data_IF_394959363664
#
_entry.id   IF_394959363664
#
_cell.length_a   1.000
_cell.length_b   1.000
_cell.length_c   1.000
_cell.angle_alpha   90.00
_cell.angle_beta   90.00
_cell.angle_gamma   90.00
#
_symmetry.space_group_name_H-M   'P 1'
#
loop_
_entity.id
_entity.type
_entity.pdbx_description
1 polymer ?
#
# COMPACT_ATOMS: atom_id res chain seq x y z
N UNK A 1 22.21 45.29 18.75
CA UNK A 1 21.01 43.97 18.17
C UNK A 1 21.15 42.91 17.62
N UNK A 2 20.73 42.13 18.14
CA UNK A 2 21.38 40.25 17.25
C UNK A 2 20.39 40.61 16.42
N UNK A 3 20.80 40.36 15.28
CA UNK A 3 20.75 40.47 14.27
C UNK A 3 19.67 38.74 14.29
N UNK A 4 18.70 38.26 13.65
CA UNK A 4 18.11 37.18 13.75
C UNK A 4 18.70 36.85 12.64
N UNK A 5 19.29 35.54 12.79
CA UNK A 5 19.55 35.04 11.29
C UNK A 5 18.70 34.03 11.14
N UNK A 6 18.05 34.47 10.13
CA UNK A 6 16.77 33.97 9.62
C UNK A 6 17.42 32.39 8.96
N UNK A 7 16.45 31.36 9.55
CA UNK A 7 17.09 29.70 9.60
C UNK A 7 17.17 29.75 8.13
N UNK A 8 18.01 28.06 7.70
CA UNK A 8 18.11 28.39 5.95
C UNK A 8 17.08 27.43 5.49
N UNK A 9 16.09 27.41 6.46
CA UNK A 9 14.96 26.56 5.92
C UNK A 9 13.85 28.31 5.77
N UNK A 10 13.74 29.05 6.60
CA UNK A 10 13.13 30.04 6.13
C UNK A 10 13.46 30.89 5.24
N UNK A 11 14.76 31.24 4.51
CA UNK A 11 15.60 31.33 3.34
C UNK A 11 14.90 30.87 1.77
N UNK A 12 14.94 28.97 2.23
CA UNK A 12 14.43 28.36 1.09
C UNK A 12 12.75 28.18 0.90
N UNK A 13 12.19 28.05 2.23
CA UNK A 13 10.82 28.72 1.70
C UNK A 13 10.04 29.64 1.16
N UNK A 14 10.83 30.91 1.55
CA UNK A 14 10.79 32.21 1.18
C UNK A 14 10.71 32.86 -0.40
N UNK A 15 12.20 31.73 -0.83
CA UNK A 15 12.63 31.55 -2.15
C UNK A 15 11.42 30.66 -2.96
N UNK A 16 11.16 29.57 -2.88
CA UNK A 16 9.95 28.73 -3.33
C UNK A 16 8.31 29.38 -3.42
N UNK A 17 7.86 29.96 -2.37
CA UNK A 17 6.92 30.86 -2.16
C UNK A 17 7.00 32.02 -3.10
N UNK A 18 8.02 32.64 -3.57
CA UNK A 18 8.21 34.10 -4.43
C UNK A 18 8.57 33.68 -5.73
N UNK A 19 8.89 32.27 -6.17
CA UNK A 19 9.76 32.29 -7.25
C UNK A 19 8.58 31.80 -8.43
N UNK A 20 8.81 32.18 -9.68
CA UNK A 20 7.97 32.37 -10.48
C UNK A 20 7.23 31.27 -11.02
N UNK A 21 7.96 29.61 -10.71
CA UNK A 21 7.56 28.36 -11.33
C UNK A 21 6.20 28.21 -10.18
N UNK A 22 5.93 28.90 -9.26
CA UNK A 22 4.56 28.37 -8.39
C UNK A 22 3.96 29.50 -8.50
N UNK A 23 3.81 30.09 -9.74
CA UNK A 23 3.35 31.33 -9.71
C UNK A 23 1.31 30.60 -10.45
N UNK A 24 1.47 29.88 -10.75
CA UNK A 24 0.21 28.84 -10.96
C UNK A 24 -0.44 28.47 -9.64
N UNK A 25 -0.10 28.72 -8.25
CA UNK A 25 -0.76 28.71 -7.19
C UNK A 25 -0.85 30.06 -6.93
N UNK A 26 -1.93 30.62 -6.19
CA UNK A 26 -2.56 32.01 -5.61
C UNK A 26 -2.00 32.37 -4.17
N UNK A 27 -1.64 33.56 -4.58
CA UNK A 27 -0.89 34.12 -2.76
C UNK A 27 -1.65 33.48 -2.02
N UNK A 28 -3.12 33.13 -1.70
CA UNK A 28 -3.87 33.07 -0.81
C UNK A 28 -2.98 31.47 -0.13
N UNK A 29 -3.45 30.44 -1.28
CA UNK A 29 -2.88 29.71 -1.26
C UNK A 29 -1.33 29.09 -1.12
N UNK A 30 -0.15 30.31 -1.28
CA UNK A 30 1.02 30.22 -0.91
C UNK A 30 1.70 30.59 0.64
N UNK A 31 0.55 31.15 1.63
CA UNK A 31 0.26 31.33 2.80
C UNK A 31 0.92 30.54 3.67
N UNK A 32 0.46 29.28 3.78
CA UNK A 32 0.60 28.83 4.13
C UNK A 32 1.63 27.43 3.32
N UNK A 33 2.72 26.52 4.39
CA UNK A 33 3.87 25.59 3.90
C UNK A 33 2.83 24.02 3.44
N UNK A 34 1.87 23.92 4.43
CA UNK A 34 1.46 22.34 4.30
C UNK A 34 -0.30 22.74 4.43
N UNK A 35 -1.05 21.91 3.25
CA UNK A 35 -2.53 22.10 3.13
C UNK A 35 -2.40 20.72 3.24
N UNK A 36 -3.06 20.02 4.10
CA UNK A 36 -3.71 18.54 4.10
C UNK A 36 -5.16 18.74 3.81
N UNK A 37 -5.08 17.60 3.06
CA UNK A 37 -6.87 17.03 2.62
C UNK A 37 -7.34 17.46 3.52
N UNK A 38 -8.70 18.51 3.06
CA UNK A 38 -10.18 18.13 4.29
C UNK A 38 -11.23 16.88 3.51
N UNK A 39 -11.79 16.12 4.33
CA UNK A 39 -12.96 15.28 3.33
C UNK A 39 -12.64 15.06 2.14
N UNK A 40 -11.34 14.76 1.80
CA UNK A 40 -11.04 13.80 0.43
C UNK A 40 -10.74 15.12 -0.49
N UNK A 41 -10.85 16.49 0.09
CA UNK A 41 -10.40 17.92 -0.88
C UNK A 41 -9.20 18.73 -0.79
N UNK A 42 -8.46 18.68 -1.68
CA UNK A 42 -7.13 19.67 -1.14
C UNK A 42 -7.24 21.15 -1.95
N UNK A 43 -7.22 22.01 -1.12
CA UNK A 43 -6.86 23.39 -2.01
C UNK A 43 -6.24 23.52 -3.34
N UNK A 44 -5.12 22.68 -3.04
CA UNK A 44 -4.46 23.00 -4.11
C UNK A 44 -4.41 21.94 -5.05
N UNK A 45 -5.23 20.66 -5.04
CA UNK A 45 -4.98 19.78 -6.10
C UNK A 45 -5.84 19.93 -7.59
N UNK A 46 -6.27 21.47 -7.74
CA UNK A 46 -6.78 21.95 -8.98
C UNK A 46 -6.01 22.76 -9.65
N UNK A 47 -4.56 23.76 -9.03
CA UNK A 47 -3.64 23.82 -9.49
C UNK A 47 -2.46 23.14 -9.45
N UNK A 48 -2.40 22.07 -9.28
CA UNK A 48 -1.01 21.20 -9.88
C UNK A 48 -1.77 20.26 -10.82
N UNK A 49 -3.13 19.71 -10.93
CA UNK A 49 -3.58 18.61 -11.78
C UNK A 49 -3.40 20.19 -13.33
N UNK A 50 -4.06 20.83 -13.17
CA UNK A 50 -4.32 22.17 -14.33
C UNK A 50 -2.67 22.18 -15.01
N UNK A 51 -1.42 22.32 -13.76
CA UNK A 51 -0.17 22.64 -14.45
C UNK A 51 0.24 21.27 -14.71
N UNK A 52 0.31 20.50 -14.36
CA UNK A 52 0.38 18.78 -15.02
C UNK A 52 -0.05 18.50 -16.52
N UNK A 53 -1.41 18.83 -16.45
CA UNK A 53 -1.90 18.64 -17.51
C UNK A 53 -1.66 19.56 -19.02
N UNK A 54 -0.79 20.84 -18.64
CA UNK A 54 -0.22 21.49 -19.68
C UNK A 54 1.34 21.53 -19.63
N UNK A 55 1.91 20.74 -18.85
CA UNK A 55 3.56 20.26 -18.84
C UNK A 55 3.46 19.09 -20.04
N UNK A 56 2.41 17.74 -19.90
CA UNK A 56 2.05 16.95 -20.51
C UNK A 56 1.71 17.47 -22.56
N UNK A 57 0.66 18.59 -22.08
CA UNK A 57 0.37 19.05 -23.58
C UNK A 57 1.82 19.97 -24.40
N UNK A 58 2.53 20.16 -23.71
CA UNK A 58 3.63 21.02 -24.26
C UNK A 58 4.99 20.12 -24.39
N UNK A 59 4.88 18.61 -23.81
CA UNK A 59 5.75 17.75 -24.08
C UNK A 59 6.71 18.01 -23.10
N UNK A 60 6.80 18.98 -22.39
CA UNK A 60 7.66 18.72 -21.14
C UNK A 60 7.54 17.64 -19.99
N UNK A 61 6.59 16.57 -20.05
CA UNK A 61 6.45 15.57 -19.27
C UNK A 61 5.62 14.24 -20.17
N UNK A 62 5.85 13.40 -19.59
CA UNK A 62 5.48 12.10 -20.17
C UNK A 62 4.40 11.85 -20.06
N UNK A 63 3.08 10.91 -20.55
CA UNK A 63 1.61 10.95 -19.99
C UNK A 63 1.60 10.83 -18.92
N UNK A 64 2.25 9.53 -18.74
CA UNK A 64 2.44 8.83 -17.47
C UNK A 64 2.91 9.35 -16.26
N UNK A 65 3.63 10.60 -16.66
CA UNK A 65 4.06 11.35 -15.14
C UNK A 65 2.78 11.81 -14.09
N UNK A 66 3.79 11.71 -13.10
CA UNK A 66 2.98 11.95 -11.87
C UNK A 66 2.98 13.16 -11.61
N UNK A 67 2.24 13.69 -10.33
CA UNK A 67 2.45 15.14 -9.51
C UNK A 67 4.20 15.10 -9.14
N UNK A 68 4.53 14.28 -8.85
CA UNK A 68 5.88 14.11 -8.11
C UNK A 68 7.11 14.79 -9.41
N UNK A 69 6.40 14.29 -10.23
CA UNK A 69 6.97 14.15 -11.53
C UNK A 69 7.42 16.04 -11.87
N UNK A 70 5.79 16.65 -11.76
CA UNK A 70 6.00 18.00 -11.63
C UNK A 70 6.94 18.53 -11.02
N UNK A 71 6.37 18.39 -9.70
CA UNK A 71 7.92 18.90 -8.91
C UNK A 71 8.91 18.75 -8.51
N UNK A 72 9.18 18.19 -9.48
CA UNK A 72 10.64 17.67 -9.41
C UNK A 72 11.24 18.69 -10.86
N UNK A 73 10.62 18.61 -11.78
CA UNK A 73 10.77 19.24 -12.76
C UNK A 73 10.55 20.95 -12.71
N UNK A 74 9.75 21.43 -11.52
CA UNK A 74 9.28 22.90 -11.90
C UNK A 74 10.55 23.51 -10.55
N UNK A 75 11.00 21.83 -9.61
CA UNK A 75 11.21 22.88 -8.63
C UNK A 75 12.53 23.77 -8.64
N UNK A 76 13.15 24.82 -7.97
CA UNK A 76 14.17 25.61 -8.59
C UNK A 76 15.66 25.30 -8.62
N UNK A 77 15.77 24.68 -7.23
CA UNK A 77 17.33 24.34 -7.31
C UNK A 77 17.82 22.88 -6.62
N UNK A 78 16.40 21.68 -7.25
CA UNK A 78 16.59 20.34 -7.44
C UNK A 78 17.22 20.03 -5.90
N UNK A 79 16.88 20.82 -4.80
CA UNK A 79 17.35 20.58 -3.46
C UNK A 79 16.37 20.87 -2.45
N UNK A 80 15.77 19.92 -1.70
CA UNK A 80 14.95 20.37 -0.52
C UNK A 80 15.77 20.87 0.74
N UNK A 81 15.18 21.49 1.73
CA UNK A 81 15.75 21.97 2.72
C UNK A 81 15.25 21.33 4.14
N UNK A 82 15.63 20.74 4.66
CA UNK A 82 14.98 19.64 5.81
C UNK A 82 14.50 20.84 6.86
N UNK A 83 13.26 20.62 7.51
CA UNK A 83 12.75 21.27 8.45
C UNK A 83 13.62 21.04 9.81
N UNK A 84 13.93 19.96 10.17
CA UNK A 84 14.55 19.75 11.60
C UNK A 84 16.05 19.68 11.14
N UNK A 85 16.50 19.52 10.22
CA UNK A 85 18.24 19.51 10.21
C UNK A 85 18.84 20.42 9.29
N UNK A 86 17.86 21.23 8.83
CA UNK A 86 18.64 22.50 7.41
C UNK A 86 19.30 21.90 6.61
N UNK A 87 20.18 20.67 6.82
CA UNK A 87 20.40 20.01 5.57
C UNK A 87 19.67 19.79 4.56
N UNK A 88 20.46 20.27 3.03
CA UNK A 88 19.86 20.28 1.52
C UNK A 88 20.34 19.15 1.41
N UNK A 89 19.16 18.20 0.35
CA UNK A 89 18.99 17.00 0.19
C UNK A 89 18.33 17.10 -1.63
N UNK A 90 19.31 16.42 -2.32
CA UNK A 90 18.66 16.08 -3.56
C UNK A 90 16.95 15.61 -3.68
N UNK A 91 16.53 16.02 -4.32
CA UNK A 91 14.98 15.46 -4.58
C UNK A 91 15.01 14.72 -5.63
N UNK A 92 16.31 14.50 -6.40
CA UNK A 92 16.47 12.87 -7.52
C UNK A 92 16.73 11.54 -6.84
N UNK A 93 16.57 10.58 -7.12
CA UNK A 93 16.96 9.41 -6.70
C UNK A 93 18.48 8.95 -6.48
N UNK A 94 19.34 9.67 -5.81
CA UNK A 94 20.91 9.87 -5.74
C UNK A 94 20.93 9.24 -4.43
N UNK A 95 20.42 8.65 -3.48
CA UNK A 95 20.99 8.19 -1.97
C UNK A 95 20.34 6.84 -2.31
N UNK A 96 21.42 6.04 -1.76
CA UNK A 96 21.38 4.59 -2.15
C UNK A 96 19.88 4.19 -0.55
N UNK A 97 19.43 3.33 -1.07
CA UNK A 97 18.75 2.64 -0.21
C UNK A 97 19.30 1.32 0.87
N UNK A 98 18.57 1.00 1.61
CA UNK A 98 18.96 -0.17 2.56
C UNK A 98 19.71 -1.13 1.99
N UNK A 99 19.12 -1.87 0.65
CA UNK A 99 19.78 -2.81 -0.19
C UNK A 99 20.80 -2.40 -0.34
N UNK A 100 21.36 -1.39 -0.93
CA UNK A 100 22.41 -0.61 -2.04
C UNK A 100 23.33 -0.68 -0.82
N UNK A 101 22.97 0.02 0.67
CA UNK A 101 23.66 0.46 1.49
C UNK A 101 24.87 -1.15 2.38
N UNK A 102 23.60 -2.01 2.17
CA UNK A 102 24.24 -3.50 2.14
C UNK A 102 25.02 -4.37 1.41
N UNK A 103 24.84 -4.11 0.33
CA UNK A 103 25.30 -4.33 -0.87
C UNK A 103 27.53 -3.60 -0.92
N UNK A 104 27.12 -2.44 -0.80
CA UNK A 104 28.31 -0.87 -0.64
C UNK A 104 29.08 -1.92 0.33
N UNK A 105 28.57 -1.94 1.70
CA UNK A 105 29.38 -2.23 2.75
C UNK A 105 29.84 -3.72 2.81
N UNK A 106 29.55 -4.80 1.71
CA UNK A 106 29.66 -6.33 2.01
C UNK A 106 31.01 -5.80 0.48
N UNK A 107 30.65 -5.07 -0.49
CA UNK A 107 31.23 -4.62 -1.66
C UNK A 107 32.52 -4.13 -1.29
N UNK A 108 32.34 -3.36 -0.87
CA UNK A 108 33.56 -1.99 -1.02
C UNK A 108 33.54 -1.77 0.84
N UNK A 109 34.26 -2.19 1.84
CA UNK A 109 34.43 -2.33 2.92
C UNK A 109 34.69 -1.25 3.72
N UNK A 110 35.72 -0.29 2.81
CA UNK A 110 36.64 0.96 3.24
C UNK A 110 35.75 1.88 2.88
N UNK A 111 34.97 2.12 2.65
CA UNK A 111 34.06 3.73 1.37
C UNK A 111 32.78 4.01 2.88
N UNK A 112 33.20 5.39 3.57
CA UNK A 112 31.78 5.79 3.82
C UNK A 112 31.01 6.20 3.02
N UNK A 113 29.87 5.24 3.69
CA UNK A 113 28.49 5.50 3.42
C UNK A 113 28.00 6.27 3.82
N UNK A 114 28.17 7.66 3.32
CA UNK A 114 27.31 9.33 3.30
C UNK A 114 27.35 9.79 2.13
N UNK A 115 26.13 10.69 2.35
CA UNK A 115 25.78 11.81 1.08
C UNK A 115 25.10 10.53 -0.11
N UNK A 116 25.41 11.24 -1.11
CA UNK A 116 24.80 10.38 -2.29
C UNK A 116 25.43 9.24 -3.26
N UNK A 117 25.47 8.41 -4.53
CA UNK A 117 26.02 7.37 -4.74
C UNK A 117 27.38 8.02 -5.42
N UNK A 118 26.82 9.03 -5.68
CA UNK A 118 28.17 9.89 -6.58
C UNK A 118 29.66 10.02 -5.39
N UNK A 119 28.62 10.61 -4.43
CA UNK A 119 29.60 10.63 -3.13
C UNK A 119 30.54 9.68 -3.15
N UNK A 120 29.74 8.65 -2.72
CA UNK A 120 30.43 7.21 -2.04
C UNK A 120 31.25 6.77 -3.24
N UNK A 121 30.82 6.88 -4.55
CA UNK A 121 31.30 6.48 -6.09
C UNK A 121 32.79 7.04 -5.84
N UNK A 122 33.15 8.32 -5.50
CA UNK A 122 34.67 8.93 -5.92
C UNK A 122 35.47 8.30 -4.99
N UNK A 123 34.83 7.86 -3.73
CA UNK A 123 35.97 6.91 -2.73
C UNK A 123 36.08 5.39 -3.20
N UNK A 124 35.90 4.69 -4.44
CA UNK A 124 36.03 3.30 -4.91
C UNK A 124 37.21 3.54 -5.72
N UNK A 125 38.36 3.13 -5.26
CA UNK A 125 39.45 2.97 -6.17
C UNK A 125 39.73 1.76 -7.05
N UNK A 126 38.52 0.83 -6.79
CA UNK A 126 38.89 -0.13 -8.00
C UNK A 126 37.45 0.08 -8.47
N UNK A 127 37.88 0.64 -10.18
CA UNK A 127 36.38 1.35 -10.81
C UNK A 127 35.77 0.59 -11.51
N UNK A 128 34.68 0.44 -11.58
CA UNK A 128 33.79 0.18 -12.69
C UNK A 128 32.96 -1.23 -13.00
N UNK A 129 33.73 -2.58 -12.76
CA UNK A 129 33.08 -3.96 -13.37
C UNK A 129 32.27 -3.87 -12.37
N UNK A 130 31.85 -4.42 -10.88
CA UNK A 130 31.13 -4.56 -10.24
C UNK A 130 30.04 -3.63 -9.95
N UNK A 131 30.27 -2.44 -9.99
CA UNK A 131 28.89 -1.22 -10.11
C UNK A 131 28.67 -1.26 -10.98
N UNK A 132 28.87 -1.70 -12.11
CA UNK A 132 28.21 -1.70 -13.42
C UNK A 132 27.31 -2.71 -13.41
N UNK A 133 27.90 -3.72 -13.13
CA UNK A 133 26.90 -5.10 -12.83
C UNK A 133 26.16 -4.77 -11.99
N UNK A 134 26.24 -4.06 -11.15
CA UNK A 134 24.94 -3.93 -9.74
C UNK A 134 23.96 -2.92 -10.45
N UNK A 135 24.71 -1.71 -10.92
CA UNK A 135 23.62 -0.89 -11.57
C UNK A 135 22.63 -1.10 -12.55
N UNK A 136 23.30 -2.13 -13.59
CA UNK A 136 23.04 -2.34 -14.96
C UNK A 136 23.50 -1.45 -15.58
N UNK A 137 24.42 0.42 -15.53
CA UNK A 137 24.89 0.63 -16.17
C UNK A 137 26.40 1.66 -15.00
N UNK A 138 26.84 1.83 -15.95
CA UNK A 138 28.53 3.15 -15.39
C UNK A 138 27.84 4.77 -15.22
N UNK A 139 28.78 4.67 -13.75
CA UNK A 139 27.69 6.03 -12.59
C UNK A 139 27.77 7.71 -13.99
N UNK A 140 28.63 7.71 -15.02
CA UNK A 140 27.99 8.83 -15.47
C UNK A 140 27.03 8.84 -16.13
N UNK A 141 26.26 7.32 -16.69
CA UNK A 141 24.91 7.04 -17.70
C UNK A 141 23.93 7.23 -16.19
N UNK A 142 24.30 6.39 -14.61
CA UNK A 142 23.28 6.33 -13.56
C UNK A 142 23.52 8.03 -13.57
N UNK A 143 24.10 8.83 -13.58
CA UNK A 143 23.93 9.83 -13.01
C UNK A 143 23.09 11.35 -14.12
N UNK A 144 22.91 10.94 -15.50
CA UNK A 144 22.01 11.57 -16.35
C UNK A 144 21.06 10.83 -15.85
N UNK A 145 20.58 9.62 -15.98
CA UNK A 145 19.56 8.93 -15.69
C UNK A 145 18.56 9.30 -14.06
N UNK A 146 19.05 10.14 -13.46
CA UNK A 146 19.13 10.62 -12.20
C UNK A 146 18.38 11.85 -12.21
N UNK A 147 19.55 12.77 -12.64
CA UNK A 147 18.96 13.89 -12.95
C UNK A 147 17.93 14.34 -13.69
N UNK A 148 17.80 14.01 -15.04
CA UNK A 148 16.67 13.73 -15.69
C UNK A 148 15.49 13.48 -15.20
N UNK A 149 15.29 12.73 -13.87
CA UNK A 149 13.90 12.05 -13.08
C UNK A 149 13.81 10.79 -14.00
N UNK A 150 14.50 10.13 -15.07
CA UNK A 150 14.48 8.77 -15.91
C UNK A 150 14.43 7.28 -14.64
N UNK A 151 15.24 7.91 -13.67
CA UNK A 151 15.17 6.79 -12.96
C UNK A 151 14.22 5.90 -12.43
N UNK A 152 13.98 4.76 -12.70
CA UNK A 152 12.72 3.79 -12.36
C UNK A 152 13.30 2.70 -11.29
N UNK A 153 14.88 2.33 -11.33
CA UNK A 153 15.08 1.22 -10.03
C UNK A 153 14.88 1.36 -8.78
N UNK A 154 14.88 0.10 -7.74
CA UNK A 154 14.90 0.35 -6.27
C UNK A 154 15.97 0.12 -5.40
N UNK A 155 17.32 0.60 -6.19
CA UNK A 155 18.72 0.41 -5.52
C UNK A 155 18.94 2.03 -5.14
N UNK A 156 18.06 3.11 -5.38
CA UNK A 156 18.39 4.13 -5.04
C UNK A 156 16.84 5.24 -4.39
N UNK A 157 17.10 5.97 -4.28
CA UNK A 157 15.87 6.87 -3.55
C UNK A 157 16.01 8.29 -3.63
N UNK A 158 14.97 9.36 -3.20
CA UNK A 158 15.17 10.40 -3.17
C UNK A 158 15.33 11.17 -1.59
N UNK A 159 16.53 12.67 -1.52
CA UNK A 159 16.60 13.00 -0.50
C UNK A 159 15.05 13.66 0.52
N UNK A 160 14.66 13.24 -0.68
CA UNK A 160 12.93 13.57 -0.13
C UNK A 160 11.75 13.37 -0.70
N UNK A 161 10.55 12.63 -0.17
CA UNK A 161 9.65 12.28 -0.71
C UNK A 161 8.69 13.17 -1.17
N UNK A 162 8.41 12.62 -2.54
CA UNK A 162 7.47 13.31 -3.54
C UNK A 162 6.09 13.73 -1.61
N UNK A 163 5.27 14.73 -1.94
CA UNK A 163 4.14 14.96 -1.19
C UNK A 163 2.94 16.00 -1.85
N UNK A 164 3.06 15.92 -3.05
CA UNK A 164 2.08 17.02 -3.41
C UNK A 164 0.61 16.03 -3.65
N UNK A 165 -0.23 17.23 -3.84
CA UNK A 165 -0.18 18.60 -3.92
C UNK A 165 -0.15 19.19 -2.07
N UNK A 166 -0.21 18.39 -1.33
CA UNK A 166 -0.21 18.69 0.16
C UNK A 166 1.34 19.90 0.39
N UNK A 167 2.02 19.90 0.00
CA UNK A 167 3.21 20.63 0.26
C UNK A 167 3.58 21.88 -1.31
N UNK A 168 3.80 22.58 -0.81
CA UNK A 168 3.91 23.98 -1.51
C UNK A 168 5.20 23.73 -2.57
N UNK A 169 6.29 23.03 -2.49
CA UNK A 169 7.24 22.68 -3.17
C UNK A 169 6.93 20.96 -4.12
N UNK A 170 6.04 20.16 -3.50
CA UNK A 170 5.48 18.97 -3.32
C UNK A 170 6.20 18.37 -3.04
N UNK A 171 7.24 18.46 -1.86
CA UNK A 171 8.05 17.33 -1.25
C UNK A 171 7.94 17.27 0.40
N UNK A 172 7.75 16.33 0.79
CA UNK A 172 7.87 16.11 2.78
C UNK A 172 8.74 17.25 3.65
N UNK A 173 8.29 17.51 4.06
CA UNK A 173 9.33 19.19 5.06
C UNK A 173 10.61 18.32 5.86
N UNK A 174 10.44 17.13 5.42
CA UNK A 174 11.51 15.94 6.76
C UNK A 174 12.49 15.65 5.41
N UNK A 175 13.44 15.53 4.98
CA UNK A 175 14.48 14.65 4.62
C UNK A 175 14.81 12.77 5.03
N UNK A 176 15.50 12.42 4.19
CA UNK A 176 16.19 11.78 4.90
C UNK A 176 17.24 11.55 5.72
N UNK A 177 17.79 12.67 5.87
CA UNK A 177 18.32 12.76 7.85
C UNK A 177 17.35 12.44 8.97
N UNK A 178 16.01 13.25 8.65
CA UNK A 178 15.03 13.09 9.96
C UNK A 178 14.33 12.34 9.98
N UNK A 179 13.80 12.33 8.83
CA UNK A 179 12.31 11.46 8.06
C UNK A 179 12.06 10.37 9.04
N UNK A 180 13.17 9.39 8.90
CA UNK A 180 12.75 8.07 9.93
C UNK A 180 12.22 8.64 11.13
N UNK A 181 13.17 9.38 12.09
CA UNK A 181 13.18 9.11 13.65
C UNK A 181 11.78 10.63 13.94
N UNK A 182 11.65 11.71 12.87
CA UNK A 182 10.39 12.67 13.42
C UNK A 182 9.42 12.53 12.26
N UNK A 183 8.76 11.22 11.26
CA UNK A 183 7.67 11.05 10.63
C UNK A 183 6.94 9.98 11.44
N UNK A 184 6.59 10.58 12.94
CA UNK A 184 5.45 9.64 13.10
C UNK A 184 4.18 9.28 12.98
N UNK A 185 3.85 9.36 11.80
CA UNK A 185 3.05 9.09 11.07
C UNK A 185 3.20 7.51 10.57
N UNK A 186 4.82 7.18 10.28
CA UNK A 186 5.27 6.18 9.66
C UNK A 186 6.04 5.96 10.73
N UNK A 187 5.92 5.49 12.37
CA UNK A 187 7.26 5.08 12.90
C UNK A 187 6.77 3.57 12.83
N UNK A 188 7.85 2.78 13.44
CA UNK A 188 7.86 1.43 13.00
C UNK A 188 6.86 0.54 13.73
N UNK A 189 6.11 1.40 14.60
CA UNK A 189 4.83 0.71 15.28
C UNK A 189 3.77 0.84 14.88
N UNK A 190 3.59 2.34 14.24
CA UNK A 190 2.40 2.72 13.34
C UNK A 190 2.41 1.73 11.89
N UNK A 191 3.68 1.73 11.59
CA UNK A 191 4.04 0.64 10.41
C UNK A 191 3.48 -0.91 10.99
N UNK A 192 3.54 -0.84 12.42
CA UNK A 192 2.74 -2.38 12.74
C UNK A 192 1.11 -2.80 12.63
N UNK A 193 1.21 -1.18 12.77
CA UNK A 193 -0.50 -1.35 12.57
C UNK A 193 -1.08 -1.66 10.74
N UNK A 194 -0.19 -1.98 9.98
CA UNK A 194 -0.43 -2.40 8.56
C UNK A 194 0.27 -3.48 9.09
N UNK A 195 0.20 -4.43 9.67
CA UNK A 195 -0.33 -6.05 9.68
C UNK A 195 -1.65 -6.72 9.78
N UNK A 196 -2.73 -5.20 9.94
CA UNK A 196 -3.82 -5.74 8.97
C UNK A 196 -3.79 -5.69 7.26
N UNK A 197 -4.54 -7.15 6.95
CA UNK A 197 -4.89 -7.10 5.67
C UNK A 197 -5.72 -6.74 5.09
N UNK A 198 -5.25 -4.71 4.69
CA UNK A 198 -6.27 -4.19 3.95
C UNK A 198 -7.17 -4.97 3.10
N UNK A 199 -6.62 -5.89 2.42
CA UNK A 199 -7.75 -6.53 1.13
C UNK A 199 -8.80 -7.10 2.15
N UNK A 200 -8.86 -7.35 2.95
CA UNK A 200 -10.35 -8.44 3.91
C UNK A 200 -10.99 -6.97 3.99
N UNK A 201 -10.58 -6.03 4.03
CA UNK A 201 -11.97 -4.72 3.99
C UNK A 201 -12.01 -4.45 2.90
N UNK A 202 -11.12 -3.79 1.90
CA UNK A 202 -11.37 -3.68 0.44
C UNK A 202 -12.06 -4.40 -0.36
N UNK A 203 -12.56 -5.92 -0.51
CA UNK A 203 -12.61 -7.09 -0.90
C UNK A 203 -14.07 -7.40 0.05
N UNK A 204 -14.50 -7.29 0.80
CA UNK A 204 -15.53 -7.17 1.92
C UNK A 204 -15.95 -8.65 2.18
N UNK A 205 -14.48 -9.17 2.68
CA UNK A 205 -13.85 -10.68 3.26
C UNK A 205 -14.73 -11.31 4.09
N UNK A 206 -15.59 -11.93 4.68
CA UNK A 206 -16.10 -12.91 5.25
C UNK A 206 -14.61 -13.15 6.56
N UNK A 207 -15.19 -13.46 7.88
CA UNK A 207 -13.94 -14.16 8.97
C UNK A 207 -14.18 -13.62 9.60
N UNK A 208 -13.18 -13.96 10.99
CA UNK A 208 -12.71 -13.31 11.72
C UNK A 208 -11.29 -12.47 11.69
N UNK A 209 -11.82 -11.38 10.72
CA UNK A 209 -10.80 -10.95 10.39
C UNK A 209 -9.82 -10.35 11.32
N UNK A 210 -10.10 -9.73 13.08
CA UNK A 210 -9.30 -9.38 13.94
C UNK A 210 -8.42 -10.39 14.35
N UNK A 211 -8.91 -11.68 14.30
CA UNK A 211 -8.38 -12.52 15.08
C UNK A 211 -7.00 -13.04 13.92
N UNK A 212 -7.08 -13.27 12.85
CA UNK A 212 -6.87 -13.54 11.35
C UNK A 212 -5.35 -12.44 11.47
N UNK A 213 -6.07 -10.96 11.56
CA UNK A 213 -4.72 -9.82 11.68
C UNK A 213 -4.13 -10.16 12.99
N UNK A 214 -4.71 -10.63 14.11
CA UNK A 214 -3.42 -10.77 15.45
C UNK A 214 -2.39 -11.95 14.68
N UNK A 215 -2.85 -13.23 14.47
CA UNK A 215 -2.41 -14.36 13.74
C UNK A 215 -1.03 -13.54 13.24
N UNK A 216 -1.40 -13.09 12.24
CA UNK A 216 -0.31 -12.22 11.09
C UNK A 216 0.78 -11.59 11.77
N UNK A 217 0.28 -10.70 12.76
CA UNK A 217 1.44 -9.96 13.54
C UNK A 217 2.02 -11.00 14.68
N UNK A 218 1.73 -12.45 15.25
CA UNK A 218 2.39 -13.29 15.93
C UNK A 218 3.32 -13.88 14.99
N UNK A 219 2.52 -14.44 13.51
CA UNK A 219 3.86 -14.82 13.01
C UNK A 219 4.75 -14.15 12.48
N UNK A 220 4.82 -12.95 12.47
CA UNK A 220 5.85 -11.65 11.80
C UNK A 220 6.46 -12.05 12.88
N UNK A 221 6.93 -12.67 14.31
CA UNK A 221 7.76 -12.25 15.07
C UNK A 221 8.37 -14.40 15.17
N UNK A 222 7.94 -15.05 14.56
CA UNK A 222 8.09 -16.56 14.55
C UNK A 222 9.36 -16.78 13.98
N UNK A 223 10.82 -17.54 14.09
CA UNK A 223 11.42 -18.03 13.20
C UNK A 223 11.24 -19.38 13.28
N UNK A 224 10.98 -20.09 11.63
CA UNK A 224 10.81 -21.19 11.80
C UNK A 224 11.23 -21.85 10.25
N UNK A 225 11.18 -22.80 9.82
CA UNK A 225 11.75 -23.81 8.73
C UNK A 225 10.48 -23.42 7.50
N UNK A 226 10.69 -22.97 6.66
CA UNK A 226 9.52 -22.48 5.79
C UNK A 226 9.16 -23.89 5.23
N UNK A 227 7.52 -24.42 5.04
CA UNK A 227 7.16 -25.32 4.45
C UNK A 227 7.54 -25.44 2.67
N UNK A 228 7.67 -24.61 2.45
CA UNK A 228 7.45 -24.50 0.58
C UNK A 228 9.32 -24.24 0.35
N UNK A 229 10.19 -23.57 1.06
CA UNK A 229 11.70 -23.50 0.37
C UNK A 229 12.20 -24.21 1.82
N UNK A 230 11.87 -24.81 2.68
CA UNK A 230 13.16 -25.42 3.78
C UNK A 230 13.71 -24.56 4.68
N UNK A 231 14.13 -23.24 4.27
CA UNK A 231 14.49 -21.97 4.98
C UNK A 231 14.17 -21.45 5.60
N UNK A 232 15.33 -21.35 6.75
CA UNK A 232 14.72 -20.72 8.26
C UNK A 232 14.86 -19.09 8.40
N UNK A 233 13.47 -18.67 8.34
CA UNK A 233 13.21 -17.15 8.19
C UNK A 233 12.28 -16.87 9.21
N UNK A 234 12.18 -15.49 9.74
CA UNK A 234 10.61 -14.91 9.88
C UNK A 234 9.75 -15.23 9.45
N UNK A 235 8.59 -16.14 9.70
CA UNK A 235 7.17 -16.34 8.79
C UNK A 235 6.03 -15.36 8.86
N UNK A 236 5.45 -15.64 7.66
CA UNK A 236 4.78 -14.60 7.51
C UNK A 236 3.20 -15.23 7.03
N UNK A 237 2.27 -15.16 7.45
CA UNK A 237 0.63 -15.50 7.27
C UNK A 237 0.36 -15.43 5.42
N UNK A 238 0.49 -16.69 4.97
CA UNK A 238 -0.02 -16.60 3.54
C UNK A 238 -1.42 -17.23 3.86
N UNK A 239 -2.20 -17.09 2.63
CA UNK A 239 -3.32 -17.29 2.64
C UNK A 239 -3.68 -18.74 2.17
N UNK A 240 -4.21 -19.94 2.16
CA UNK A 240 -4.54 -20.90 1.39
C UNK A 240 -5.54 -20.33 0.02
N UNK A 241 -6.61 -20.04 0.42
CA UNK A 241 -7.05 -19.10 -0.76
C UNK A 241 -7.06 -17.59 -0.77
N UNK A 242 -6.51 -17.00 -1.74
CA UNK A 242 -6.48 -15.46 -1.85
C UNK A 242 -7.62 -14.57 -1.55
N UNK A 243 -7.78 -14.30 -1.23
CA UNK A 243 -8.69 -12.70 -0.40
C UNK A 243 -9.58 -12.41 -1.26
N UNK A 244 -8.47 -11.65 -2.48
CA UNK A 244 -8.77 -11.47 -3.42
C UNK A 244 -9.60 -12.12 -4.56
N UNK A 245 -10.00 -13.33 -4.42
CA UNK A 245 -10.77 -14.63 -5.10
C UNK A 245 -12.20 -14.71 -4.25
N UNK A 246 -12.22 -14.00 -2.80
CA UNK A 246 -13.70 -14.54 -2.22
C UNK A 246 -13.26 -15.23 -1.37
N UNK A 247 -12.39 -15.54 -0.97
CA UNK A 247 -12.02 -16.23 0.41
C UNK A 247 -12.18 -15.45 1.65
N UNK A 248 -12.29 -15.82 2.71
CA UNK A 248 -12.47 -15.34 4.24
C UNK A 248 -11.05 -15.00 4.82
N UNK A 249 -10.65 -13.79 5.28
CA UNK A 249 -9.62 -13.55 6.27
C UNK A 249 -10.13 -14.21 7.62
N UNK A 250 -10.16 -15.18 7.80
CA UNK A 250 -9.97 -16.02 8.99
C UNK A 250 -8.80 -17.09 9.30
N UNK A 251 -8.03 -17.27 10.75
CA UNK A 251 -7.29 -18.17 10.93
C UNK A 251 -7.29 -19.52 10.31
N UNK A 252 -8.68 -19.89 9.35
CA UNK A 252 -8.41 -21.33 8.70
C UNK A 252 -7.86 -21.58 7.87
N UNK A 253 -7.89 -19.98 7.33
CA UNK A 253 -7.47 -19.71 5.47
C UNK A 253 -6.25 -19.29 6.15
N UNK A 254 -5.49 -19.54 6.51
CA UNK A 254 -3.97 -19.01 6.84
C UNK A 254 -3.16 -20.02 7.49
N UNK A 255 -1.75 -20.39 6.28
CA UNK A 255 -0.64 -21.23 6.67
C UNK A 255 0.56 -20.01 6.58
N UNK A 256 1.43 -20.65 7.40
CA UNK A 256 2.83 -19.83 7.65
C UNK A 256 3.71 -20.30 6.67
N UNK A 257 4.50 -19.17 5.85
CA UNK A 257 5.88 -19.18 5.23
C UNK A 257 6.43 -18.16 5.24
N UNK A 258 7.58 -17.98 4.72
CA UNK A 258 8.09 -17.08 4.93
C UNK A 258 8.11 -15.95 4.01
N UNK A 259 8.33 -14.48 3.71
CA UNK A 259 7.70 -13.55 2.90
C UNK A 259 7.86 -13.63 1.44
N UNK A 260 9.07 -14.34 1.29
CA UNK A 260 9.49 -14.42 -0.15
C UNK A 260 8.60 -15.16 -0.71
N UNK A 261 8.06 -16.53 -0.06
CA UNK A 261 7.69 -17.60 -0.76
C UNK A 261 5.85 -16.96 -0.77
N UNK A 262 5.74 -16.49 0.53
CA UNK A 262 4.41 -15.64 0.34
C UNK A 262 3.91 -14.47 -1.02
N UNK A 263 5.23 -13.80 -1.03
CA UNK A 263 5.06 -12.96 -2.13
C UNK A 263 5.37 -13.52 -3.52
N UNK A 264 5.86 -14.66 -3.70
CA UNK A 264 5.63 -15.15 -4.95
C UNK A 264 4.66 -15.71 -5.25
N UNK A 265 3.83 -16.21 -4.24
CA UNK A 265 2.29 -17.03 -4.46
C UNK A 265 1.70 -15.98 -4.95
N UNK A 266 1.85 -14.99 -4.22
CA UNK A 266 0.59 -13.39 -4.83
C UNK A 266 -0.97 -14.16 -4.55
N UNK A 267 -1.71 -13.71 -5.12
CA UNK A 267 -2.79 -14.18 -5.60
C UNK A 267 -3.59 -15.36 -6.28
N UNK A 268 -2.06 -16.46 -6.53
CA UNK A 268 -2.29 -17.77 -7.23
C UNK A 268 -2.94 -18.59 -6.45
N UNK A 269 -4.21 -19.28 -6.75
CA UNK A 269 -4.25 -20.20 -6.57
C UNK A 269 -3.56 -21.94 -6.90
N UNK A 270 -3.06 -22.65 -6.18
CA UNK A 270 -2.79 -24.10 -6.49
C UNK A 270 -3.29 -25.18 -6.57
N UNK A 271 -3.37 -26.43 -6.88
CA UNK A 271 -3.97 -27.27 -6.89
C UNK A 271 -4.04 -28.24 -5.67
N UNK A 272 -2.66 -27.71 -4.83
CA UNK A 272 -2.60 -28.56 -3.40
C UNK A 272 -3.45 -27.21 -2.63
N UNK A 273 -4.01 -25.91 -2.17
CA UNK A 273 -4.54 -25.22 -2.38
C UNK A 273 -6.27 -25.56 -2.44
N UNK A 274 -6.43 -26.04 -3.54
CA UNK A 274 -7.69 -25.97 -3.87
C UNK A 274 -8.21 -27.40 -3.22
N UNK A 275 -7.30 -28.89 -3.11
CA UNK A 275 -7.34 -29.62 -2.17
C UNK A 275 -7.95 -29.56 -1.05
N UNK A 276 -6.94 -28.67 -0.55
CA UNK A 276 -6.93 -28.60 1.04
C UNK A 276 -8.19 -28.16 1.46
N UNK A 277 -8.55 -26.73 0.25
CA UNK A 277 -10.10 -26.33 0.59
C UNK A 277 -11.35 -27.66 0.45
N UNK A 278 -11.25 -28.56 -0.42
CA UNK A 278 -12.11 -29.40 -0.57
C UNK A 278 -12.04 -30.17 0.63
N UNK A 279 -11.05 -30.75 1.08
CA UNK A 279 -10.98 -31.33 2.38
C UNK A 279 -11.85 -30.82 3.68
N UNK A 280 -11.63 -29.30 3.65
CA UNK A 280 -12.65 -28.43 4.81
C UNK A 280 -13.93 -28.36 4.76
N UNK A 281 -14.10 -28.34 3.30
CA UNK A 281 -15.88 -28.38 2.28
C UNK A 281 -16.52 -29.93 3.05
N UNK A 282 -15.42 -30.61 2.88
CA UNK A 282 -16.24 -32.01 3.35
C UNK A 282 -16.44 -32.51 5.09
N UNK A 283 -15.21 -31.24 5.66
CA UNK A 283 -15.97 -31.38 6.73
C UNK A 283 -16.71 -30.36 7.86
N UNK A 284 -17.66 -29.93 6.86
CA UNK A 284 -18.78 -28.57 6.70
C UNK A 284 -17.71 -27.40 7.36
N UNK A 285 -16.96 -26.97 6.75
CA UNK A 285 -15.85 -25.85 7.12
C UNK A 285 -15.89 -25.18 5.49
N UNK A 286 -16.49 -23.60 5.57
CA UNK A 286 -16.76 -22.85 4.69
C UNK A 286 -15.58 -22.02 4.61
N UNK A 287 -14.63 -21.76 3.62
CA UNK A 287 -13.15 -20.59 3.74
C UNK A 287 -13.66 -19.80 2.55
N UNK A 288 -15.02 -19.37 2.15
CA UNK A 288 -15.82 -18.53 1.28
C UNK A 288 -16.61 -17.82 1.61
N UNK A 289 -16.27 -16.31 1.34
CA UNK A 289 -17.02 -15.37 1.68
C UNK A 289 -18.47 -15.44 0.80
N UNK A 290 -19.60 -15.10 1.58
CA UNK A 290 -21.27 -15.27 0.85
C UNK A 290 -21.35 -15.14 -0.82
N UNK A 291 -20.57 -14.47 -1.17
CA UNK A 291 -20.68 -13.65 -2.35
C UNK A 291 -20.04 -14.66 -3.33
N UNK A 292 -19.33 -15.10 -2.73
CA UNK A 292 -18.29 -16.14 -3.56
C UNK A 292 -18.33 -17.86 -3.49
N UNK A 293 -19.42 -18.21 -3.19
CA UNK A 293 -19.80 -19.47 -2.77
C UNK A 293 -20.10 -20.30 -3.98
N UNK A 294 -20.92 -19.45 -4.73
CA UNK A 294 -21.94 -19.88 -5.92
C UNK A 294 -20.65 -20.16 -6.65
N UNK A 295 -20.03 -19.26 -7.45
CA UNK A 295 -18.71 -18.81 -8.00
C UNK A 295 -17.85 -20.57 -8.15
N UNK A 296 -17.30 -20.75 -6.69
CA UNK A 296 -16.82 -21.89 -6.40
C UNK A 296 -17.30 -23.16 -6.72
N UNK A 297 -18.45 -23.06 -5.89
CA UNK A 297 -19.22 -24.58 -6.12
C UNK A 297 -18.95 -24.72 -7.69
N UNK A 298 -19.38 -23.73 -8.84
CA UNK A 298 -19.57 -23.91 -10.14
C UNK A 298 -18.04 -24.63 -10.78
N UNK A 299 -17.33 -24.04 -10.39
CA UNK A 299 -15.80 -23.97 -11.16
C UNK A 299 -14.51 -24.70 -10.07
N UNK A 300 -15.00 -25.41 -8.84
CA UNK A 300 -13.85 -25.62 -7.91
C UNK A 300 -13.19 -27.21 -8.59
N UNK A 301 -13.66 -27.78 -9.80
CA UNK A 301 -13.72 -29.18 -10.34
C UNK A 301 -13.42 -28.57 -11.77
N UNK A 302 -12.75 -27.09 -12.16
CA UNK A 302 -12.53 -27.03 -13.24
C UNK A 302 -10.31 -26.90 -13.03
N UNK A 303 -9.91 -26.58 -14.31
CA UNK A 303 -8.37 -26.53 -13.81
C UNK A 303 -8.11 -25.19 -13.08
N UNK A 304 -7.23 -25.19 -12.64
CA UNK A 304 -6.77 -24.32 -11.79
C UNK A 304 -6.15 -22.72 -12.13
N UNK A 305 -5.93 -22.44 -13.44
CA UNK A 305 -6.18 -21.24 -14.39
C UNK A 305 -7.30 -21.22 -14.56
N UNK A 306 -8.19 -21.87 -14.96
CA UNK A 306 -9.93 -21.38 -15.37
C UNK A 306 -10.25 -21.31 -14.12
N UNK A 307 -10.45 -21.58 -12.56
CA UNK A 307 -11.12 -21.32 -11.61
C UNK A 307 -10.25 -20.01 -10.91
N UNK A 308 -8.87 -19.98 -11.45
CA UNK A 308 -8.49 -18.35 -10.90
C UNK A 308 -9.40 -17.56 -11.62
N UNK A 309 -9.17 -17.57 -13.24
CA UNK A 309 -10.00 -16.31 -13.78
C UNK A 309 -11.73 -16.24 -13.89
N UNK A 310 -12.28 -16.96 -12.67
CA UNK A 310 -13.15 -17.49 -12.97
C UNK A 310 -14.02 -16.48 -11.73
N UNK A 311 -13.35 -17.04 -10.60
CA UNK A 311 -13.29 -16.33 -9.21
C UNK A 311 -12.86 -14.55 -9.40
N UNK A 312 -11.88 -14.57 -10.29
CA UNK A 312 -11.44 -13.08 -10.61
C UNK A 312 -12.28 -12.75 -11.31
N UNK A 313 -13.65 -13.32 -12.17
CA UNK A 313 -14.44 -12.02 -12.77
C UNK A 313 -15.51 -12.02 -11.44
N UNK A 314 -15.74 -13.36 -10.78
CA UNK A 314 -16.55 -12.67 -9.81
C UNK A 314 -16.70 -11.88 -8.88
N UNK A 315 -15.02 -11.77 -8.58
CA UNK A 315 -14.80 -10.87 -7.46
C UNK A 315 -14.69 -9.56 -8.09
N UNK A 316 -14.53 -9.10 -9.44
CA UNK A 316 -14.95 -8.06 -9.63
C UNK A 316 -16.12 -7.67 -9.92
N UNK A 317 -17.04 -8.52 -10.12
CA UNK A 317 -18.36 -8.10 -10.92
C UNK A 317 -18.58 -8.02 -9.35
N UNK A 318 -18.27 -8.50 -8.01
CA UNK A 318 -18.79 -8.14 -6.95
C UNK A 318 -18.49 -6.80 -6.25
N UNK A 319 -17.23 -6.20 -7.02
CA UNK A 319 -16.67 -4.85 -6.80
C UNK A 319 -17.46 -3.90 -7.13
N UNK A 320 -17.54 -4.07 -8.77
CA UNK A 320 -18.64 -3.05 -9.58
C UNK A 320 -20.18 -2.89 -8.82
N UNK A 321 -20.58 -3.77 -8.22
CA UNK A 321 -21.77 -3.97 -7.54
C UNK A 321 -22.30 -2.81 -6.26
N UNK A 322 -20.79 -3.12 -5.37
CA UNK A 322 -20.63 -2.63 -4.43
C UNK A 322 -20.11 -0.93 -4.69
N UNK A 323 -19.59 -0.56 -5.62
CA UNK A 323 -19.35 0.35 -6.25
C UNK A 323 -20.27 1.42 -6.67
N UNK A 324 -21.40 0.50 -7.34
CA UNK A 324 -22.90 1.09 -7.70
C UNK A 324 -23.39 1.25 -6.30
N UNK A 325 -23.42 0.20 -5.56
CA UNK A 325 -24.32 0.76 -3.97
C UNK A 325 -23.90 1.91 -3.43
N UNK A 326 -22.67 1.96 -3.27
CA UNK A 326 -22.09 3.32 -2.75
C UNK A 326 -22.20 4.99 -3.23
N UNK A 327 -22.49 4.87 -4.63
CA UNK A 327 -22.81 5.97 -5.26
C UNK A 327 -24.13 6.10 -4.77
N UNK A 328 -25.12 5.31 -5.32
CA UNK A 328 -26.62 5.30 -5.54
C UNK A 328 -27.37 4.66 -4.02
N UNK A 329 -26.93 3.89 -3.55
CA UNK A 329 -27.61 3.20 -2.25
C UNK A 329 -26.74 3.43 -0.78
N UNK A 330 -26.24 4.97 -0.71
CA UNK A 330 -25.18 4.81 0.39
C UNK A 330 -25.68 4.07 1.36
N UNK A 331 -26.68 4.61 1.78
CA UNK A 331 -27.35 4.20 3.52
C UNK A 331 -28.02 2.75 3.58
N UNK A 332 -27.86 1.67 2.68
CA UNK A 332 -27.20 0.67 2.72
C UNK A 332 -26.51 -0.21 2.78
N UNK A 333 -25.47 0.63 2.08
CA UNK A 333 -23.78 -0.24 2.03
C UNK A 333 -23.57 0.07 3.69
N UNK A 334 -24.12 0.96 4.42
CA UNK A 334 -23.57 1.80 5.67
C UNK A 334 -24.10 1.04 7.12
N UNK A 335 -25.72 0.62 6.47
CA UNK A 335 -26.52 -0.52 7.30
C UNK A 335 -25.88 -1.78 7.19
N UNK A 336 -25.06 -2.22 6.47
CA UNK A 336 -24.42 -3.42 5.86
C UNK A 336 -23.10 -3.59 6.84
N UNK A 337 -22.24 -2.42 6.60
CA UNK A 337 -21.05 -2.02 7.48
C UNK A 337 -21.12 -1.88 8.92
N UNK A 338 -22.33 -1.24 9.63
CA UNK A 338 -22.43 -1.48 10.84
C UNK A 338 -22.38 -2.62 11.18
N UNK A 339 -22.89 -3.91 10.52
CA UNK A 339 -23.89 -5.19 10.86
C UNK A 339 -21.81 -5.91 10.60
N UNK A 340 -20.99 -6.09 9.72
CA UNK A 340 -20.59 -6.46 9.11
C UNK A 340 -18.85 -7.05 9.60
N UNK A 341 -19.08 -6.07 11.10
CA UNK A 341 -17.67 -6.46 11.62
C UNK A 341 -17.77 -6.26 13.24
N UNK A 342 -17.63 -6.98 14.59
CA UNK A 342 -17.74 -6.71 15.62
C UNK A 342 -16.33 -6.06 16.17
N UNK A 343 -16.08 -4.91 16.43
CA UNK A 343 -15.16 -3.76 16.07
C UNK A 343 -14.86 -4.17 17.84
N UNK A 344 -15.54 -4.97 18.57
CA UNK A 344 -15.39 -4.64 20.49
C UNK A 344 -14.55 -5.37 20.95
N UNK A 345 -14.12 -6.74 19.84
CA UNK A 345 -13.33 -7.50 20.01
C UNK A 345 -11.66 -7.03 20.40
N UNK A 346 -10.89 -7.90 21.09
CA UNK A 346 -9.85 -8.24 20.53
C UNK A 346 -8.75 -9.40 21.00
N UNK A 347 -7.80 -10.13 20.61
CA UNK A 347 -7.31 -11.17 20.89
C UNK A 347 -5.80 -10.92 20.82
N UNK A 348 -5.68 -11.51 21.95
CA UNK A 348 -4.03 -11.42 22.12
C UNK A 348 -3.62 -13.23 21.78
N UNK A 349 -2.81 -13.56 21.02
CA UNK A 349 -2.01 -14.99 20.53
C UNK A 349 -1.18 -15.41 22.22
N UNK A 350 -1.56 -16.18 23.03
CA UNK A 350 -0.62 -16.59 23.63
C UNK A 350 0.19 -17.53 22.92
N UNK A 351 0.40 -18.34 22.25
CA UNK A 351 0.88 -19.46 22.18
C UNK A 351 0.68 -20.09 20.48
N UNK A 352 1.41 -19.73 19.61
CA UNK A 352 1.64 -19.95 18.15
C UNK A 352 2.22 -21.10 17.61
N UNK A 353 2.34 -22.33 16.85
CA UNK A 353 3.11 -23.24 16.90
C UNK A 353 2.97 -23.94 15.44
N UNK A 354 4.00 -23.79 14.68
CA UNK A 354 3.76 -24.07 12.98
C UNK A 354 3.93 -25.87 12.76
N UNK A 355 3.04 -26.47 12.11
CA UNK A 355 3.20 -27.93 11.36
C UNK A 355 4.32 -27.84 10.36
N UNK A 356 5.37 -28.74 10.75
CA UNK A 356 5.58 -29.25 8.86
C UNK A 356 5.26 -28.81 7.60
N UNK A 357 3.95 -28.95 7.91
CA UNK A 357 2.76 -28.71 6.78
C UNK A 357 2.90 -27.56 5.98
N UNK A 358 3.00 -25.94 7.19
CA UNK A 358 2.70 -25.07 6.63
C UNK A 358 1.54 -24.64 7.91
N UNK A 359 0.93 -25.64 8.63
CA UNK A 359 -0.59 -25.38 9.60
C UNK A 359 0.02 -25.16 10.50
N UNK A 360 -0.98 -23.56 11.20
CA UNK A 360 -0.57 -23.45 12.30
C UNK A 360 -1.70 -23.52 13.29
N UNK A 361 -0.72 -23.73 14.84
CA UNK A 361 -1.64 -24.42 15.94
C UNK A 361 -1.55 -23.15 16.32
N UNK A 362 -2.77 -22.49 17.45
CA UNK A 362 -2.59 -21.60 18.03
C UNK A 362 -3.57 -21.47 19.62
N UNK A 363 -3.17 -20.81 20.33
CA UNK A 363 -4.39 -20.19 21.80
C UNK A 363 -4.09 -18.93 22.11
N UNK A 364 -5.23 -18.74 22.40
CA UNK A 364 -6.06 -17.10 22.12
C UNK A 364 -6.44 -16.41 23.35
N UNK A 365 -6.57 -15.13 23.99
CA UNK A 365 -7.30 -15.00 25.06
C UNK A 365 -8.30 -13.67 24.04
N UNK A 366 -9.63 -14.18 23.88
CA UNK A 366 -10.33 -12.77 23.96
C UNK A 366 -10.64 -11.97 24.93
N UNK A 367 -10.97 -10.48 24.46
CA UNK A 367 -10.94 -9.49 25.19
C UNK A 367 -12.25 -8.45 24.70
N UNK A 368 -13.27 -8.20 25.38
CA UNK A 368 -14.06 -6.98 25.11
C UNK A 368 -13.49 -5.68 25.65
N UNK A 369 -13.39 -4.94 24.40
CA UNK A 369 -12.85 -3.25 24.81
C UNK A 369 -13.46 -2.36 24.03
N UNK A 370 -13.62 -1.44 24.80
CA UNK A 370 -14.35 0.65 24.79
C UNK A 370 -13.41 0.89 24.46
N UNK A 371 -12.15 1.06 24.23
CA UNK A 371 -11.16 1.84 24.18
C UNK A 371 -11.58 2.94 23.34
N UNK A 372 -11.03 4.47 23.43
CA UNK A 372 -11.37 5.21 22.00
C UNK A 372 -10.24 4.56 20.98
N UNK A 373 -9.22 3.88 21.13
CA UNK A 373 -8.43 3.44 19.98
C UNK A 373 -9.27 2.34 19.22
N UNK A 374 -10.24 1.66 19.93
CA UNK A 374 -11.50 0.36 18.96
C UNK A 374 -12.16 1.55 18.59
N UNK A 375 -12.56 2.82 18.59
CA UNK A 375 -13.69 3.36 18.00
C UNK A 375 -12.95 4.34 16.49
N UNK A 376 -11.84 4.80 16.79
CA UNK A 376 -11.14 4.98 15.82
C UNK A 376 -10.57 4.36 15.07
N UNK A 377 -10.55 2.69 15.68
CA UNK A 377 -10.47 1.94 14.19
C UNK A 377 -11.70 1.55 13.45
N UNK A 378 -12.98 1.21 14.35
CA UNK A 378 -14.15 0.88 13.15
C UNK A 378 -14.25 2.29 12.90
N UNK A 379 -14.22 3.51 12.93
CA UNK A 379 -14.35 4.64 11.91
C UNK A 379 -13.39 4.51 10.81
N UNK A 380 -12.11 4.18 10.78
CA UNK A 380 -11.17 3.60 9.53
C UNK A 380 -11.63 2.78 8.98
N UNK A 381 -12.09 1.77 9.57
CA UNK A 381 -12.56 0.64 8.51
C UNK A 381 -13.58 0.89 7.99
N UNK A 382 -14.78 1.91 8.47
CA UNK A 382 -16.16 2.26 7.72
C UNK A 382 -15.27 3.03 6.57
N UNK A 383 -14.44 3.70 6.95
CA UNK A 383 -13.89 4.52 5.90
C UNK A 383 -13.58 3.84 4.51
N UNK A 384 -12.49 2.78 4.85
CA UNK A 384 -11.68 2.24 3.77
C UNK A 384 -13.08 1.51 2.99
N UNK A 385 -14.28 0.53 3.70
CA UNK A 385 -15.18 0.01 3.25
C UNK A 385 -16.13 1.01 2.54
N UNK A 386 -15.83 2.22 2.54
CA UNK A 386 -16.91 3.12 1.52
C UNK A 386 -15.77 3.85 0.15
N UNK A 387 -14.65 3.48 0.33
CA UNK A 387 -13.69 4.34 -0.23
C UNK A 387 -14.29 2.93 -1.33
N UNK A 388 -14.14 3.70 -2.88
CA UNK A 388 -14.10 3.60 -4.17
C UNK A 388 -13.26 2.80 -5.12
N UNK A 389 -13.55 1.36 -4.70
CA UNK A 389 -12.28 0.50 -5.54
C UNK A 389 -11.57 0.82 -7.12
N UNK A 390 -12.59 1.74 -7.84
CA UNK A 390 -11.55 2.31 -9.10
C UNK A 390 -11.95 1.23 -10.21
N UNK A 391 -13.21 0.01 -10.43
CA UNK A 391 -13.28 -0.46 -11.06
C UNK A 391 -14.00 -0.09 -12.74
N UNK A 392 -13.03 -0.45 -13.62
CA UNK A 392 -13.30 -0.39 -14.67
C UNK A 392 -14.71 -0.88 -15.37
N UNK A 393 -15.57 -2.10 -15.04
CA UNK A 393 -16.88 -2.86 -15.73
C UNK A 393 -17.64 -2.15 -15.33
N UNK A 394 -19.26 -1.86 -15.83
CA UNK A 394 -20.04 -1.19 -15.84
C UNK A 394 -21.28 -2.48 -15.28
N UNK A 395 -22.12 -2.04 -14.60
CA UNK A 395 -23.21 -2.51 -14.58
C UNK A 395 -24.14 -2.64 -15.63
N UNK A 396 -25.22 -3.44 -16.47
CA UNK A 396 -26.08 -2.94 -17.53
C UNK A 396 -27.30 -2.70 -17.07
N UNK A 397 -28.16 -1.85 -17.93
CA UNK A 397 -29.36 -1.23 -17.22
C UNK A 397 -30.51 -1.82 -16.89
N UNK A 398 -30.09 -3.56 -16.90
CA UNK A 398 -31.25 -4.69 -16.31
C UNK A 398 -30.77 -5.40 -15.14
N UNK A 399 -29.19 -4.51 -14.60
CA UNK A 399 -28.90 -5.06 -13.62
C UNK A 399 -28.92 -3.89 -12.56
N UNK A 400 -28.93 -2.48 -13.04
CA UNK A 400 -29.04 -1.54 -12.26
C UNK A 400 -30.52 -1.45 -11.93
N UNK A 401 -31.40 -2.11 -12.79
CA UNK A 401 -33.25 -1.93 -12.78
C UNK A 401 -32.93 -3.06 -11.59
N UNK A 402 -32.65 -4.06 -11.45
CA UNK A 402 -32.86 -5.05 -10.54
C UNK A 402 -32.30 -4.68 -9.35
N UNK A 403 -31.48 -4.35 -9.13
CA UNK A 403 -30.88 -3.55 -7.45
C UNK A 403 -31.17 -1.97 -7.63
N UNK A 404 -32.58 -1.49 -8.09
CA UNK A 404 -33.69 -0.43 -7.86
C UNK A 404 -33.64 -0.33 -6.48
N UNK A 405 -34.65 -1.55 -5.89
CA UNK A 405 -35.56 -1.99 -4.74
C UNK A 405 -34.75 -2.47 -3.39
N UNK A 406 -33.35 -2.73 -3.95
CA UNK A 406 -32.47 -3.65 -2.75
C UNK A 406 -32.77 -2.98 -1.75
N UNK A 407 -32.45 -3.53 -0.44
CA UNK A 407 -32.82 -3.12 0.85
C UNK A 407 -31.83 -4.17 1.65
N UNK A 408 -31.61 -3.65 2.95
CA UNK A 408 -30.93 -4.20 3.99
C UNK A 408 -30.98 -5.75 4.22
N UNK A 409 -32.70 -6.24 4.26
CA UNK A 409 -33.01 -7.39 3.78
C UNK A 409 -32.92 -8.46 2.86
N UNK A 410 -33.01 -7.89 1.69
CA UNK A 410 -32.48 -8.46 0.13
C UNK A 410 -31.60 -7.96 -0.18
N UNK A 411 -30.12 -7.65 0.58
CA UNK A 411 -28.91 -6.97 0.11
C UNK A 411 -27.97 -8.40 -0.84
N UNK A 412 -27.93 -9.25 0.12
CA UNK A 412 -26.84 -10.70 0.04
C UNK A 412 -27.42 -11.29 -1.18
N UNK A 413 -28.73 -11.44 -0.98
CA UNK A 413 -29.57 -12.42 -1.63
C UNK A 413 -29.24 -11.84 -3.26
N UNK A 414 -29.64 -10.56 -3.89
CA UNK A 414 -29.57 -10.24 -4.61
C UNK A 414 -28.44 -9.74 -5.33
N UNK A 415 -27.79 -9.54 -4.41
CA UNK A 415 -26.22 -9.41 -4.81
C UNK A 415 -25.94 -11.16 -5.41
N UNK A 416 -25.82 -11.97 -4.86
CA UNK A 416 -25.90 -13.36 -5.53
C UNK A 416 -25.76 -13.75 -6.46
N UNK A 417 -28.08 -13.52 -6.74
CA UNK A 417 -28.56 -13.44 -7.74
C UNK A 417 -27.73 -12.98 -9.01
N UNK A 418 -27.35 -11.82 -8.50
CA UNK A 418 -26.84 -11.14 -10.30
C UNK A 418 -25.40 -11.95 -10.25
N UNK A 419 -24.50 -12.47 -9.34
CA UNK A 419 -23.79 -13.29 -9.24
C UNK A 419 -23.46 -14.51 -9.80
N UNK A 420 -24.58 -15.10 -10.29
CA UNK A 420 -25.01 -16.40 -10.59
C UNK A 420 -25.35 -16.21 -12.37
N UNK A 421 -25.29 -15.10 -12.95
CA UNK A 421 -25.30 -14.70 -14.27
C UNK A 421 -23.68 -14.87 -15.00
N UNK A 422 -23.14 -15.51 -13.98
CA UNK A 422 -21.14 -15.55 -14.89
C UNK A 422 -21.27 -16.72 -15.26
#
# INVERSE_FOLDING_TARGET
MPTIMTSEREKYENTIKNHPNYDFISKELKRQWVSVSKNGSNPRSDCWNKLHKKLIEEGKLPQESTLVNVARLIHPTKKHVCKICNIQSSIYYEYPTKTTVKWLKNTFPYVKIDGTIFDIYQQITDKNELFTKYFGMNIEKLEQVCKNDEYSGKKLSPGVMGNPPDRLDGFHCYSICCRKAKDTGRSDENMKNYVRDRRAYENISDGNILLANSITGKLNTVKYSCFICKNEEIMSADHIGPISLGFIHDPINIQACCSSCNSRKNNRIKIEDVRKIKILEEKGINMLSWWAINSWDKYKNMDCSVLYKKLRKNAKKFMCIIDWLKLNKQHIIEAFIDTYMNHDKSYVINNIDILSSGGIEFTYTEKITHKKTKQKQKERTIQILLEKNGTQMTLSESEIGYLSDIDISTFKNKICKLLEEL
#
